data_IF_166291735269
#
_entry.id   IF_166291735269
#
_cell.length_a   1.000
_cell.length_b   1.000
_cell.length_c   1.000
_cell.angle_alpha   90.00
_cell.angle_beta   90.00
_cell.angle_gamma   90.00
#
_symmetry.space_group_name_H-M   'P 1'
#
loop_
_entity.id
_entity.type
_entity.pdbx_description
1 polymer ?
#
# COMPACT_ATOMS: atom_id res chain seq x y z
N UNK A 1 32.66 -16.65 -21.84
CA UNK A 1 31.36 -17.53 -21.11
C UNK A 1 30.63 -17.01 -20.21
N UNK A 2 30.38 -15.30 -19.60
CA UNK A 2 29.73 -14.75 -18.89
C UNK A 2 28.75 -14.94 -18.98
N UNK A 3 28.11 -15.73 -17.98
CA UNK A 3 26.52 -16.23 -18.29
C UNK A 3 25.82 -14.95 -17.03
N UNK A 4 25.37 -13.66 -18.33
CA UNK A 4 24.38 -12.49 -17.56
C UNK A 4 23.20 -13.44 -16.58
N UNK A 5 23.49 -12.81 -15.66
CA UNK A 5 22.01 -13.40 -14.71
C UNK A 5 20.51 -12.40 -15.64
N UNK A 6 19.42 -13.43 -16.05
CA UNK A 6 18.36 -12.58 -16.38
C UNK A 6 17.63 -11.89 -15.22
N UNK A 7 18.17 -10.57 -14.60
CA UNK A 7 17.07 -9.72 -13.30
C UNK A 7 15.44 -9.49 -13.88
N UNK A 8 14.19 -10.05 -14.01
CA UNK A 8 13.27 -9.60 -14.16
C UNK A 8 12.70 -8.42 -13.52
N UNK A 9 12.72 -6.98 -14.36
CA UNK A 9 12.10 -6.03 -13.89
C UNK A 9 11.17 -5.76 -14.18
N UNK A 10 10.41 -5.86 -13.05
CA UNK A 10 8.98 -5.50 -12.91
C UNK A 10 9.02 -4.43 -13.06
N UNK A 11 8.60 -4.39 -14.32
CA UNK A 11 7.94 -2.90 -14.41
C UNK A 11 6.20 -2.84 -13.79
N UNK A 12 6.36 -1.83 -13.01
CA UNK A 12 5.23 -1.52 -12.43
C UNK A 12 4.17 -0.32 -13.19
N UNK A 13 3.78 -0.90 -13.71
CA UNK A 13 3.19 0.01 -15.29
C UNK A 13 1.34 -0.26 -14.81
N UNK A 14 -0.02 1.08 -15.02
CA UNK A 14 -0.84 0.36 -14.89
C UNK A 14 -1.46 2.02 -13.36
N UNK A 15 -2.49 1.93 -13.48
CA UNK A 15 -3.07 2.71 -12.39
C UNK A 15 -4.30 2.06 -11.54
N UNK A 16 -4.41 2.90 -9.94
CA UNK A 16 -5.18 2.20 -9.22
C UNK A 16 -6.49 3.66 -9.30
N UNK A 17 -7.82 3.17 -9.32
CA UNK A 17 -8.65 4.34 -9.70
C UNK A 17 -9.40 4.31 -8.37
N UNK A 18 -9.89 5.20 -7.54
CA UNK A 18 -10.62 5.61 -7.06
C UNK A 18 -12.28 6.58 -7.41
N UNK A 19 -13.42 6.36 -7.77
CA UNK A 19 -14.20 7.12 -8.52
C UNK A 19 -13.62 7.79 -9.37
N UNK A 20 -13.17 7.12 -10.18
CA UNK A 20 -12.08 7.56 -11.88
C UNK A 20 -11.18 8.37 -11.43
N UNK A 21 -10.81 8.21 -10.27
CA UNK A 21 -9.71 9.59 -10.18
C UNK A 21 -8.45 8.32 -9.76
N UNK A 22 -7.11 8.72 -10.60
CA UNK A 22 -6.22 7.81 -9.81
C UNK A 22 -5.49 8.02 -8.30
N UNK A 23 -5.19 7.40 -7.77
CA UNK A 23 -5.63 7.74 -6.04
C UNK A 23 -3.94 8.18 -5.88
N UNK A 24 -3.12 8.73 -6.85
CA UNK A 24 -2.30 9.20 -6.28
C UNK A 24 -2.29 10.67 -6.72
N UNK A 25 -3.58 11.25 -7.31
CA UNK A 25 -3.81 12.81 -7.49
C UNK A 25 -4.94 13.03 -6.40
N UNK A 26 -4.60 12.06 -4.99
CA UNK A 26 -5.70 12.78 -3.81
C UNK A 26 -4.67 13.16 -2.54
N UNK A 27 -5.31 13.64 -2.01
CA UNK A 27 -4.40 14.10 -0.52
C UNK A 27 -4.22 13.15 0.05
N UNK A 28 -2.78 12.76 0.38
CA UNK A 28 -2.98 11.29 1.02
C UNK A 28 -3.15 11.12 2.20
N UNK A 29 -3.21 12.63 3.36
CA UNK A 29 -3.50 11.93 4.69
C UNK A 29 -5.14 12.04 4.72
N UNK A 30 -5.94 12.89 3.80
CA UNK A 30 -7.68 12.39 3.48
C UNK A 30 -7.46 10.94 2.73
N UNK A 31 -7.23 10.69 1.91
CA UNK A 31 -7.42 9.68 1.04
C UNK A 31 -6.85 8.17 2.62
N UNK A 32 -6.10 8.12 3.17
CA UNK A 32 -6.05 7.18 4.35
C UNK A 32 -6.88 7.33 5.24
N UNK A 33 -7.87 8.68 5.65
CA UNK A 33 -8.19 8.17 6.63
C UNK A 33 -10.14 8.09 6.38
N UNK A 34 -10.04 7.66 5.15
CA UNK A 34 -11.33 6.94 4.54
C UNK A 34 -11.82 5.39 4.91
N UNK A 35 -10.13 4.99 5.02
CA UNK A 35 -10.54 3.30 5.24
C UNK A 35 -9.55 2.91 6.73
N UNK A 36 -9.64 1.84 6.87
CA UNK A 36 -9.57 1.11 8.32
C UNK A 36 -8.34 -0.28 7.55
N UNK A 37 -7.95 -0.31 8.10
CA UNK A 37 -7.16 -1.72 7.82
C UNK A 37 -7.19 -2.51 8.97
N UNK A 38 -7.44 -3.78 8.63
CA UNK A 38 -7.56 -5.25 9.32
C UNK A 38 -6.49 -6.32 9.00
N UNK A 39 -5.59 -6.31 10.07
CA UNK A 39 -4.68 -7.75 9.18
C UNK A 39 -5.32 -8.23 10.42
N UNK A 40 -4.45 -9.78 9.33
CA UNK A 40 -4.56 -10.72 10.25
C UNK A 40 -3.98 -11.20 11.36
N UNK A 41 -3.10 -10.68 12.00
CA UNK A 41 -1.83 -10.21 12.77
C UNK A 41 -2.09 -9.38 13.02
N UNK A 42 -3.12 -8.81 13.99
CA UNK A 42 -2.78 -7.15 14.95
C UNK A 42 -1.53 -7.02 15.78
N UNK A 43 -0.98 -5.55 15.09
CA UNK A 43 -0.10 -4.96 16.00
C UNK A 43 -1.16 -4.33 17.75
N UNK A 44 -0.79 -5.20 18.74
CA UNK A 44 -1.19 -4.04 19.81
C UNK A 44 -0.20 -3.12 20.70
N UNK A 45 -0.50 -2.15 21.12
CA UNK A 45 -0.13 -1.32 22.36
C UNK A 45 0.31 -1.62 23.02
N UNK A 46 1.34 -1.45 24.18
CA UNK A 46 1.55 -1.57 25.25
C UNK A 46 0.65 -0.97 26.46
N UNK A 47 -0.93 -0.73 26.07
CA UNK A 47 -1.59 0.05 26.86
C UNK A 47 -3.31 -0.82 27.18
N UNK A 48 -4.14 -0.49 27.85
CA UNK A 48 -5.54 -1.09 27.76
C UNK A 48 -6.05 -0.98 26.99
N UNK A 49 -6.99 -1.69 26.83
CA UNK A 49 -7.89 -1.88 25.85
C UNK A 49 -8.48 -1.09 25.88
N UNK A 50 -8.88 0.06 26.93
CA UNK A 50 -9.51 0.97 26.89
C UNK A 50 -9.07 2.06 25.96
N UNK A 51 -7.95 2.18 26.10
CA UNK A 51 -7.13 3.23 25.43
C UNK A 51 -6.97 3.15 24.04
#
# INVERSE_FOLDING_TARGET
SGSAENYTVFNNNGEILLDDINICDYNLRDLRNLFSIVSQEPMLFNMSIYE
#
